data_IF_523413760591
#
_entry.id   IF_523413760591
#
_cell.length_a   1.000
_cell.length_b   1.000
_cell.length_c   1.000
_cell.angle_alpha   90.00
_cell.angle_beta   90.00
_cell.angle_gamma   90.00
#
_symmetry.space_group_name_H-M   'P 1'
#
loop_
_entity.id
_entity.type
_entity.pdbx_description
1 polymer ?
#
# COMPACT_ATOMS: atom_id res chain seq x y z
N UNK A 1 -0.78 -67.52 8.07
CA UNK A 1 -1.70 -68.04 7.03
C UNK A 1 -2.43 -66.96 6.61
N UNK A 2 -2.94 -67.18 5.37
CA UNK A 2 -3.93 -66.55 4.68
C UNK A 2 -3.62 -65.32 4.25
N UNK A 3 -3.07 -64.36 3.09
CA UNK A 3 -3.61 -63.50 2.82
C UNK A 3 -4.54 -63.30 1.59
N UNK A 4 -5.54 -62.13 1.45
CA UNK A 4 -5.89 -62.15 0.16
C UNK A 4 -5.89 -60.60 0.38
N UNK A 5 -5.82 -60.00 -1.17
CA UNK A 5 -5.83 -60.50 -2.01
C UNK A 5 -5.91 -59.04 -2.84
N UNK A 6 -5.34 -58.88 -5.09
CA UNK A 6 -5.00 -57.93 -5.69
C UNK A 6 -6.28 -57.84 -6.44
N UNK A 7 -7.15 -55.86 -6.23
CA UNK A 7 -7.76 -55.64 -7.32
C UNK A 7 -7.55 -54.36 -8.17
N UNK A 8 -6.00 -54.96 -9.21
CA UNK A 8 -6.41 -53.55 -10.01
C UNK A 8 -7.40 -53.59 -11.32
N UNK A 9 -7.82 -52.14 -11.30
CA UNK A 9 -8.50 -52.14 -13.21
C UNK A 9 -7.56 -51.17 -13.95
N UNK A 10 -7.13 -51.80 -15.21
CA UNK A 10 -7.17 -51.58 -16.22
C UNK A 10 -6.70 -50.26 -17.21
N UNK A 11 -5.67 -50.87 -17.82
CA UNK A 11 -5.44 -49.67 -18.69
C UNK A 11 -6.95 -49.79 -20.12
N UNK A 12 -6.87 -48.12 -20.10
CA UNK A 12 -7.43 -47.79 -21.47
C UNK A 12 -6.71 -46.65 -21.89
N UNK A 13 -6.01 -46.27 -22.83
CA UNK A 13 -6.23 -46.41 -24.45
C UNK A 13 -6.80 -45.18 -25.21
N UNK A 14 -5.49 -44.65 -25.76
CA UNK A 14 -5.71 -43.25 -26.96
C UNK A 14 -6.69 -42.46 -27.16
N UNK A 15 -6.28 -41.19 -27.43
CA UNK A 15 -6.50 -40.75 -28.87
C UNK A 15 -6.24 -39.08 -28.43
N UNK A 16 -4.52 -39.55 -29.31
CA UNK A 16 -4.27 -37.74 -29.47
C UNK A 16 -4.59 -37.12 -30.82
N UNK A 17 -5.74 -35.79 -30.99
CA UNK A 17 -6.14 -35.86 -32.19
C UNK A 17 -4.35 -34.70 -33.10
N UNK A 18 -4.73 -35.05 -34.49
CA UNK A 18 -3.09 -34.91 -35.28
C UNK A 18 -2.97 -33.07 -35.32
N UNK A 19 -2.03 -32.90 -35.54
CA UNK A 19 -1.15 -31.64 -35.78
C UNK A 19 -1.35 -31.39 -36.97
N UNK A 20 -2.10 -30.37 -37.08
CA UNK A 20 -2.32 -29.37 -38.24
C UNK A 20 -0.68 -28.41 -38.72
N UNK A 21 -0.21 -28.93 -39.23
CA UNK A 21 1.18 -27.90 -39.90
C UNK A 21 -0.06 -27.42 -41.05
N UNK A 22 0.09 -26.14 -41.23
CA UNK A 22 0.33 -25.48 -42.72
C UNK A 22 1.71 -25.10 -43.03
N UNK A 23 2.27 -25.73 -44.20
CA UNK A 23 2.89 -25.51 -45.06
C UNK A 23 3.24 -24.37 -45.64
N UNK A 24 4.45 -23.34 -45.51
CA UNK A 24 4.94 -22.14 -46.62
C UNK A 24 3.80 -21.46 -47.81
N UNK A 25 3.98 -20.57 -47.45
CA UNK A 25 3.64 -19.77 -48.46
C UNK A 25 5.43 -18.21 -48.52
N UNK A 26 5.90 -18.68 -49.69
CA UNK A 26 7.02 -17.65 -49.84
C UNK A 26 6.31 -16.90 -51.04
N UNK A 27 6.82 -15.94 -50.96
CA UNK A 27 6.80 -14.46 -51.76
C UNK A 27 5.49 -13.80 -51.99
N UNK A 28 5.20 -12.92 -51.23
CA UNK A 28 4.27 -11.82 -52.30
C UNK A 28 4.57 -10.72 -51.27
N UNK A 29 5.65 -9.84 -52.32
CA UNK A 29 6.53 -8.67 -51.67
C UNK A 29 5.04 -7.42 -52.15
N UNK A 30 4.16 -6.94 -51.46
CA UNK A 30 3.63 -5.52 -51.99
C UNK A 30 3.65 -4.31 -52.01
N UNK A 31 4.48 -3.53 -52.98
CA UNK A 31 4.97 -2.32 -52.67
C UNK A 31 3.77 -1.44 -52.65
N UNK A 32 3.27 -0.95 -51.54
CA UNK A 32 2.94 -0.45 -50.61
C UNK A 32 2.75 0.46 -49.37
N UNK A 33 4.63 0.92 -49.40
CA UNK A 33 4.65 1.46 -47.86
C UNK A 33 3.96 2.83 -47.64
N UNK A 34 3.00 2.53 -46.37
CA UNK A 34 2.70 3.54 -45.55
C UNK A 34 4.14 4.59 -45.26
N UNK A 35 3.90 5.91 -45.26
CA UNK A 35 5.27 6.94 -44.88
C UNK A 35 5.63 6.58 -43.56
N UNK A 36 6.74 6.20 -43.27
CA UNK A 36 7.36 6.78 -42.50
C UNK A 36 7.76 7.98 -41.77
N UNK A 37 6.53 8.55 -41.20
CA UNK A 37 6.58 9.60 -40.24
C UNK A 37 6.44 9.24 -38.42
N UNK A 38 7.92 9.50 -38.65
CA UNK A 38 8.47 9.92 -36.83
C UNK A 38 7.43 10.08 -35.84
N UNK A 39 7.47 8.46 -35.45
CA UNK A 39 7.02 8.25 -33.80
C UNK A 39 8.63 9.68 -32.81
N UNK A 40 7.72 10.54 -32.75
CA UNK A 40 8.03 11.21 -31.91
C UNK A 40 8.19 10.79 -30.35
N UNK A 41 9.28 10.27 -30.29
CA UNK A 41 9.78 9.10 -28.79
C UNK A 41 8.94 9.84 -27.64
N UNK A 42 7.84 10.21 -27.67
CA UNK A 42 7.26 10.63 -26.26
C UNK A 42 8.45 10.11 -25.15
N UNK A 43 8.86 11.37 -24.33
CA UNK A 43 9.72 10.74 -23.10
C UNK A 43 9.60 9.66 -22.29
N UNK A 44 10.25 8.80 -22.52
CA UNK A 44 10.43 6.95 -21.92
C UNK A 44 9.70 7.58 -20.55
N UNK A 45 8.37 7.35 -20.29
CA UNK A 45 7.68 6.88 -19.04
C UNK A 45 8.39 5.48 -18.35
N UNK A 46 9.20 6.09 -17.24
CA UNK A 46 9.90 5.24 -16.23
C UNK A 46 8.88 4.29 -16.60
N UNK A 47 8.72 3.13 -16.80
CA UNK A 47 8.24 1.68 -16.07
C UNK A 47 9.05 1.91 -14.91
N UNK A 48 8.55 2.37 -13.68
CA UNK A 48 8.59 2.11 -12.53
C UNK A 48 8.23 0.26 -12.14
N UNK A 49 9.73 -0.41 -12.30
CA UNK A 49 8.75 -1.75 -12.20
C UNK A 49 8.65 -2.02 -11.07
N UNK A 50 7.23 -2.88 -11.40
CA UNK A 50 6.50 -2.77 -9.93
C UNK A 50 7.82 -3.27 -8.35
N UNK A 51 7.78 -2.47 -7.78
CA UNK A 51 8.89 -2.43 -6.64
C UNK A 51 9.15 -4.20 -6.43
N UNK A 52 10.88 -4.19 -6.13
CA UNK A 52 10.61 -5.90 -5.76
C UNK A 52 11.80 -5.46 -4.84
N UNK A 53 11.58 -6.26 -4.22
CA UNK A 53 12.78 -6.52 -2.28
C UNK A 53 14.44 -6.40 -3.44
N UNK A 54 15.09 -5.55 -2.60
CA UNK A 54 16.51 -5.56 -3.16
C UNK A 54 16.97 -6.94 -3.55
N UNK A 55 17.55 -7.62 -4.44
CA UNK A 55 18.42 -8.91 -4.77
C UNK A 55 18.68 -9.15 -3.28
N UNK A 56 19.50 -8.86 -2.29
CA UNK A 56 19.79 -9.02 -1.28
C UNK A 56 18.85 -9.18 -0.05
N UNK A 57 18.08 -8.22 0.22
CA UNK A 57 16.82 -8.92 0.87
C UNK A 57 16.19 -9.64 0.37
N UNK A 58 15.68 -10.03 -0.52
CA UNK A 58 15.26 -11.53 -0.85
C UNK A 58 16.19 -12.46 -0.86
N UNK A 59 17.10 -12.36 -0.92
CA UNK A 59 18.13 -13.51 -0.84
C UNK A 59 18.42 -13.55 0.72
N UNK A 60 17.97 -12.85 1.70
CA UNK A 60 18.27 -12.82 3.06
C UNK A 60 16.63 -13.28 3.18
N UNK A 61 15.60 -13.24 3.37
CA UNK A 61 14.48 -13.29 3.52
C UNK A 61 14.58 -14.79 3.28
N UNK A 62 15.09 -16.03 2.07
CA UNK A 62 14.79 -16.67 1.65
C UNK A 62 15.51 -17.76 2.31
N UNK A 63 17.05 -16.95 3.28
CA UNK A 63 17.73 -17.65 3.83
C UNK A 63 17.08 -17.73 5.37
N UNK A 64 16.69 -16.62 5.81
CA UNK A 64 16.43 -16.71 7.06
C UNK A 64 14.83 -17.83 7.06
N UNK A 65 14.05 -17.63 6.22
CA UNK A 65 12.91 -18.82 5.93
C UNK A 65 13.62 -19.90 6.03
N UNK A 66 14.55 -20.56 4.91
CA UNK A 66 15.23 -21.64 4.94
C UNK A 66 15.96 -21.80 6.20
N UNK A 67 16.72 -21.41 6.80
CA UNK A 67 17.49 -21.39 8.12
C UNK A 67 16.27 -22.36 8.90
N UNK A 68 15.15 -21.69 9.18
CA UNK A 68 14.24 -22.09 10.13
C UNK A 68 12.93 -23.10 9.60
N UNK A 69 14.00 -23.90 8.38
CA UNK A 69 12.68 -24.70 7.42
C UNK A 69 11.31 -24.51 7.42
N UNK A 70 11.20 -22.97 7.10
CA UNK A 70 9.58 -22.96 6.89
C UNK A 70 8.90 -23.13 5.52
N UNK A 71 8.41 -24.25 5.04
CA UNK A 71 8.01 -24.32 3.91
C UNK A 71 9.08 -25.27 2.58
N UNK A 72 8.76 -25.90 1.72
CA UNK A 72 9.67 -25.59 0.45
C UNK A 72 9.93 -24.45 0.08
N UNK A 73 10.82 -24.50 -0.87
CA UNK A 73 11.63 -23.71 -1.76
C UNK A 73 9.99 -22.75 -2.41
N UNK A 74 9.32 -23.72 -3.07
CA UNK A 74 8.58 -23.01 -4.01
C UNK A 74 7.60 -21.77 -3.28
N UNK A 75 6.98 -22.46 -1.95
CA UNK A 75 6.30 -21.70 -1.17
C UNK A 75 7.04 -20.72 -0.71
N UNK A 76 7.98 -20.77 -0.35
CA UNK A 76 9.43 -19.43 -0.38
C UNK A 76 9.33 -18.48 -1.06
N UNK A 77 9.58 -18.83 -2.11
CA UNK A 77 9.17 -17.81 -3.40
C UNK A 77 7.97 -17.28 -3.75
N UNK A 78 7.21 -18.14 -3.53
CA UNK A 78 5.51 -16.97 -3.15
C UNK A 78 5.59 -16.63 -2.22
N UNK A 79 5.88 -16.49 -1.45
CA UNK A 79 5.79 -15.83 0.10
C UNK A 79 6.71 -14.33 -0.28
N UNK A 80 7.91 -14.20 -1.02
CA UNK A 80 8.68 -13.41 -1.04
C UNK A 80 8.08 -12.54 -2.23
N UNK A 81 7.24 -13.39 -3.41
CA UNK A 81 6.69 -11.97 -4.45
C UNK A 81 5.38 -11.75 -3.81
N UNK A 82 4.57 -12.53 -3.01
CA UNK A 82 3.11 -11.88 -1.94
C UNK A 82 3.78 -10.39 -1.31
N UNK A 83 5.52 -10.57 -0.66
CA UNK A 83 5.66 -9.20 -0.06
C UNK A 83 6.15 -8.25 -0.68
N UNK A 84 6.78 -8.58 -2.35
CA UNK A 84 7.03 -7.46 -3.16
C UNK A 84 5.71 -6.73 -3.35
N UNK A 85 4.56 -7.80 -3.26
CA UNK A 85 3.27 -7.15 -4.17
C UNK A 85 2.76 -6.46 -2.48
N UNK A 86 2.82 -6.98 -1.78
CA UNK A 86 2.29 -5.80 -0.62
C UNK A 86 3.24 -4.58 -0.38
N UNK A 87 4.65 -4.54 -0.33
CA UNK A 87 4.95 -3.31 -0.01
C UNK A 87 4.64 -2.41 -1.39
N UNK A 88 4.60 -2.72 -2.53
CA UNK A 88 4.11 -1.86 -3.81
C UNK A 88 3.15 -1.13 -3.53
N UNK A 89 1.68 -2.36 -2.79
CA UNK A 89 0.49 -2.11 -2.54
C UNK A 89 0.44 -0.79 -1.19
N UNK A 90 1.27 -0.72 -0.13
CA UNK A 90 1.61 0.07 0.74
C UNK A 90 2.13 1.39 0.67
N UNK A 91 3.46 1.32 -0.48
CA UNK A 91 3.97 2.48 -0.88
C UNK A 91 2.91 3.36 -1.85
N UNK A 92 1.56 2.63 -2.43
CA UNK A 92 0.91 3.45 -3.53
C UNK A 92 0.67 4.92 -3.09
N UNK A 93 0.81 6.26 -3.59
CA UNK A 93 1.17 7.84 -3.16
C UNK A 93 -0.56 8.20 -2.73
N UNK A 94 -0.29 7.90 -1.37
CA UNK A 94 -0.85 8.70 -0.47
C UNK A 94 -0.70 10.79 -0.72
N UNK A 95 -1.71 10.78 -1.68
CA UNK A 95 -1.75 11.96 -2.39
C UNK A 95 -1.42 12.95 -1.31
N UNK A 96 -0.49 13.12 -0.67
CA UNK A 96 -0.46 14.27 0.29
C UNK A 96 1.22 14.25 0.41
N UNK A 97 1.85 15.11 0.30
CA UNK A 97 3.16 15.60 -0.16
C UNK A 97 3.86 15.12 -0.87
N UNK A 98 3.97 15.80 -2.59
CA UNK A 98 5.61 15.91 -2.90
C UNK A 98 5.31 17.07 -3.16
N UNK A 99 5.80 17.85 -2.25
CA UNK A 99 6.63 18.87 -1.82
C UNK A 99 7.75 18.94 -2.97
N UNK A 100 7.84 19.82 -3.78
CA UNK A 100 8.93 19.94 -4.68
C UNK A 100 10.39 20.69 -4.94
N UNK A 101 11.31 18.67 -4.98
CA UNK A 101 12.29 18.99 -4.75
C UNK A 101 13.10 19.28 -5.90
N UNK A 102 13.49 20.25 -6.51
CA UNK A 102 14.21 20.43 -7.81
C UNK A 102 15.12 20.31 -7.54
N UNK A 103 15.65 19.21 -8.77
CA UNK A 103 17.13 18.95 -8.65
C UNK A 103 17.91 19.85 -9.16
N UNK A 104 18.78 20.60 -8.54
CA UNK A 104 20.15 21.64 -9.27
C UNK A 104 20.89 20.66 -9.89
N UNK A 105 20.76 20.86 -11.11
CA UNK A 105 21.75 20.22 -11.78
C UNK A 105 23.24 21.50 -11.67
N UNK A 106 23.97 21.18 -12.03
CA UNK A 106 25.51 21.79 -11.79
C UNK A 106 25.41 22.70 -12.85
N UNK A 107 26.02 23.47 -13.02
CA UNK A 107 26.94 24.16 -13.62
C UNK A 107 27.81 25.41 -13.42
N UNK A 108 29.62 24.40 -13.75
CA UNK A 108 30.70 24.84 -13.19
C UNK A 108 30.68 26.21 -14.13
N UNK A 109 31.24 27.75 -13.41
CA UNK A 109 32.37 27.98 -14.27
C UNK A 109 32.35 29.23 -13.30
N UNK A 110 34.32 28.79 -12.81
CA UNK A 110 35.14 30.20 -13.02
C UNK A 110 35.34 31.08 -11.83
N UNK A 111 36.22 30.85 -11.18
CA UNK A 111 37.33 31.87 -10.36
C UNK A 111 37.70 32.91 -10.65
N UNK A 112 37.27 33.82 -9.35
CA UNK A 112 37.91 35.03 -9.26
C UNK A 112 37.28 35.40 -8.06
N UNK A 113 38.51 36.57 -7.28
CA UNK A 113 38.44 36.91 -6.04
C UNK A 113 38.20 38.42 -5.41
N UNK A 114 38.03 38.32 -4.13
CA UNK A 114 38.33 39.82 -3.78
C UNK A 114 37.06 40.86 -4.22
N UNK A 115 35.95 41.24 -3.21
CA UNK A 115 36.08 41.83 -1.91
C UNK A 115 34.66 41.94 -1.21
N UNK A 116 35.24 42.48 0.27
CA UNK A 116 33.99 42.71 1.18
C UNK A 116 33.50 44.17 0.95
N UNK A 117 32.14 44.32 1.25
CA UNK A 117 31.77 44.80 3.14
C UNK A 117 30.47 44.18 3.16
N UNK A 118 30.30 44.33 4.71
CA UNK A 118 29.52 45.30 5.03
C UNK A 118 27.94 44.02 4.91
N UNK A 119 27.78 43.73 6.01
CA UNK A 119 26.14 44.06 6.98
C UNK A 119 25.17 44.76 6.48
N UNK A 120 24.20 43.24 6.76
CA UNK A 120 22.70 43.90 6.70
C UNK A 120 21.97 42.69 7.09
N UNK A 121 20.36 42.80 7.44
CA UNK A 121 20.04 42.12 9.16
C UNK A 121 19.81 40.58 8.61
N UNK A 122 19.55 40.18 9.91
CA UNK A 122 19.12 38.88 9.87
C UNK A 122 17.61 39.05 9.79
N UNK A 123 17.32 38.36 8.64
CA UNK A 123 15.29 37.99 8.63
C UNK A 123 14.96 36.84 8.92
N UNK A 124 14.21 37.17 10.50
CA UNK A 124 13.42 35.98 11.32
C UNK A 124 13.03 35.17 9.86
N UNK A 125 12.98 33.66 10.02
CA UNK A 125 12.31 32.23 9.89
C UNK A 125 10.78 33.03 10.24
N UNK A 126 10.21 33.25 9.10
CA UNK A 126 9.06 32.93 9.25
C UNK A 126 8.39 31.88 9.39
N UNK A 127 7.25 31.77 10.54
CA UNK A 127 6.79 30.64 11.01
C UNK A 127 6.04 30.00 10.35
N UNK A 128 6.06 28.71 10.19
CA UNK A 128 5.23 28.03 9.20
C UNK A 128 4.07 27.89 9.66
N UNK A 129 3.03 28.36 8.80
CA UNK A 129 1.28 27.98 9.10
C UNK A 129 1.39 26.49 9.96
N UNK A 130 1.03 26.58 11.18
CA UNK A 130 0.54 25.55 11.68
C UNK A 130 -0.51 25.37 11.34
N UNK A 131 -1.02 24.26 9.87
CA UNK A 131 -2.38 24.67 9.74
C UNK A 131 -3.23 23.12 10.42
N UNK A 132 -3.75 23.62 11.76
CA UNK A 132 -4.49 23.29 12.38
C UNK A 132 -5.55 22.08 11.57
N UNK A 133 -5.49 21.12 11.96
CA UNK A 133 -6.26 19.92 11.42
C UNK A 133 -7.65 19.83 11.01
N UNK A 134 -7.79 20.27 12.41
CA UNK A 134 -9.73 20.76 12.50
C UNK A 134 -10.00 21.46 10.90
N UNK A 135 -9.39 22.73 10.76
CA UNK A 135 -9.82 23.31 9.57
C UNK A 135 -9.72 22.42 8.54
N UNK A 136 -8.75 21.11 8.28
CA UNK A 136 -8.45 20.79 6.96
C UNK A 136 -9.94 19.81 6.99
N UNK A 137 -10.13 19.03 8.11
CA UNK A 137 -11.57 17.82 8.58
C UNK A 137 -12.86 18.60 8.13
N UNK A 138 -13.11 19.87 8.63
CA UNK A 138 -13.91 20.94 8.22
C UNK A 138 -14.50 20.88 6.49
N UNK A 139 -13.11 21.57 6.31
CA UNK A 139 -13.01 21.95 4.87
C UNK A 139 -13.21 20.41 3.58
N UNK A 140 -12.86 19.52 4.20
CA UNK A 140 -13.13 17.99 3.90
C UNK A 140 -14.51 17.68 3.89
N UNK A 141 -15.21 17.81 5.32
CA UNK A 141 -16.82 17.50 5.28
C UNK A 141 -17.36 18.30 4.26
N UNK A 142 -17.16 19.51 4.45
CA UNK A 142 -17.99 20.64 3.59
C UNK A 142 -17.82 20.13 1.94
N UNK A 143 -16.26 19.87 1.78
CA UNK A 143 -16.29 19.73 0.09
C UNK A 143 -16.74 18.47 -0.20
N UNK A 144 -17.32 17.15 0.35
CA UNK A 144 -17.60 15.86 0.67
C UNK A 144 -19.45 16.33 0.58
N UNK A 145 -20.04 16.91 1.00
CA UNK A 145 -21.62 17.27 1.29
C UNK A 145 -22.22 18.52 -0.01
N UNK A 146 -21.26 18.87 -0.42
CA UNK A 146 -21.09 19.71 -1.91
C UNK A 146 -21.28 18.46 -2.88
N UNK A 147 -20.15 18.25 -3.20
CA UNK A 147 -20.30 16.96 -3.73
C UNK A 147 -21.53 15.91 -3.77
N UNK A 148 -22.14 15.50 -2.55
CA UNK A 148 -23.53 15.20 -2.85
C UNK A 148 -24.62 15.50 -3.17
N UNK A 149 -24.73 16.79 -2.95
CA UNK A 149 -25.46 18.01 -3.24
C UNK A 149 -25.42 18.00 -5.08
N UNK A 150 -23.86 17.96 -5.66
CA UNK A 150 -23.94 17.93 -6.80
C UNK A 150 -24.45 16.80 -7.39
N UNK A 151 -23.78 15.60 -6.96
CA UNK A 151 -24.28 14.11 -7.62
C UNK A 151 -25.92 13.98 -7.28
N UNK A 152 -26.60 14.76 -6.32
CA UNK A 152 -28.09 14.12 -6.29
C UNK A 152 -29.06 15.47 -7.13
N UNK A 153 -28.14 16.46 -7.74
CA UNK A 153 -28.64 17.81 -8.68
C UNK A 153 -28.63 17.23 -9.82
N UNK A 154 -27.96 15.91 -10.39
CA UNK A 154 -27.73 15.91 -11.72
C UNK A 154 -29.09 15.11 -12.42
N UNK A 155 -29.14 15.99 -13.55
CA UNK A 155 -30.40 15.31 -14.52
C UNK A 155 -29.87 14.28 -15.09
N UNK A 156 -31.26 13.16 -15.52
CA UNK A 156 -30.94 11.80 -16.39
C UNK A 156 -29.51 11.70 -17.06
N UNK A 157 -29.93 12.81 -18.02
CA UNK A 157 -28.74 13.08 -19.23
C UNK A 157 -27.47 13.12 -18.81
N UNK A 158 -27.04 13.63 -17.84
CA UNK A 158 -25.60 14.06 -17.11
C UNK A 158 -25.29 12.68 -16.30
N UNK A 159 -26.08 12.11 -15.73
CA UNK A 159 -26.07 10.65 -15.30
C UNK A 159 -25.75 9.91 -15.93
N UNK A 160 -26.33 9.93 -17.36
CA UNK A 160 -26.33 8.64 -18.61
C UNK A 160 -24.73 9.03 -18.78
N UNK A 161 -24.71 10.32 -19.26
CA UNK A 161 -22.90 10.36 -19.77
C UNK A 161 -21.96 10.28 -18.86
N UNK A 162 -21.89 10.50 -17.48
CA UNK A 162 -21.18 10.51 -16.78
C UNK A 162 -21.09 8.75 -16.68
N UNK A 163 -22.23 7.88 -16.56
CA UNK A 163 -22.02 6.53 -16.89
C UNK A 163 -21.17 5.85 -17.80
N UNK A 164 -21.35 6.21 -19.66
CA UNK A 164 -20.70 5.90 -20.36
C UNK A 164 -19.47 6.47 -20.44
N UNK A 165 -19.55 7.65 -19.84
CA UNK A 165 -17.81 8.16 -19.56
C UNK A 165 -16.63 7.11 -18.90
N UNK A 166 -17.38 6.63 -17.67
CA UNK A 166 -17.00 5.38 -16.66
C UNK A 166 -16.69 4.01 -17.38
N UNK A 167 -18.22 3.85 -17.55
CA UNK A 167 -17.70 2.32 -18.84
C UNK A 167 -17.16 2.45 -20.05
N UNK A 168 -16.53 3.33 -20.62
CA UNK A 168 -15.43 3.60 -21.85
C UNK A 168 -13.81 4.03 -21.04
N UNK A 169 -14.04 3.91 -19.87
CA UNK A 169 -12.59 4.44 -19.26
C UNK A 169 -11.73 3.11 -18.94
N UNK A 170 -13.14 2.51 -17.99
CA UNK A 170 -12.89 0.84 -17.52
C UNK A 170 -12.21 0.10 -18.25
N UNK A 171 -11.64 -0.78 -17.87
CA UNK A 171 -10.94 -1.99 -18.99
C UNK A 171 -11.41 -3.45 -18.29
N UNK A 172 -12.04 -3.10 -16.91
CA UNK A 172 -12.68 -4.12 -16.25
C UNK A 172 -13.99 -4.53 -16.55
N UNK A 173 -14.78 -3.27 -17.37
CA UNK A 173 -16.45 -3.17 -17.55
C UNK A 173 -17.49 -3.84 -16.54
N UNK A 174 -17.33 -2.71 -15.27
CA UNK A 174 -17.89 -2.98 -14.45
C UNK A 174 -18.92 -2.24 -14.82
N UNK A 175 -20.40 -1.93 -14.15
CA UNK A 175 -21.45 -1.94 -14.01
C UNK A 175 -21.61 -0.15 -13.13
N UNK A 176 -21.43 0.27 -14.45
CA UNK A 176 -21.66 1.87 -14.11
C UNK A 176 -22.88 2.63 -14.19
N UNK A 177 -23.91 1.73 -13.70
CA UNK A 177 -25.35 2.35 -13.65
C UNK A 177 -25.83 3.39 -12.35
N UNK A 178 -27.44 3.49 -11.96
CA UNK A 178 -27.99 4.41 -11.44
C UNK A 178 -27.23 3.99 -9.97
N UNK A 179 -27.29 2.58 -9.69
CA UNK A 179 -26.81 2.09 -8.25
C UNK A 179 -25.61 2.03 -8.28
N UNK A 180 -24.67 2.77 -9.06
CA UNK A 180 -23.38 2.65 -8.85
C UNK A 180 -23.27 4.32 -8.61
N UNK A 181 -23.82 5.43 -9.25
CA UNK A 181 -23.68 6.76 -8.79
C UNK A 181 -24.23 6.98 -7.31
N UNK A 182 -25.16 6.37 -6.51
CA UNK A 182 -25.97 5.92 -5.74
C UNK A 182 -25.60 5.47 -4.47
N UNK A 183 -24.75 4.36 -4.98
CA UNK A 183 -23.70 3.63 -3.40
C UNK A 183 -22.18 4.98 -3.72
N UNK A 184 -21.81 5.35 -4.84
CA UNK A 184 -20.92 6.39 -4.85
C UNK A 184 -21.64 7.96 -3.98
N UNK A 185 -22.76 8.08 -3.98
CA UNK A 185 -22.79 9.52 -3.35
C UNK A 185 -23.06 9.27 -2.00
N UNK A 186 -23.57 7.67 -1.42
CA UNK A 186 -23.51 6.98 0.02
C UNK A 186 -22.49 7.34 0.60
N UNK A 187 -21.51 7.02 -0.12
CA UNK A 187 -19.88 7.05 0.44
C UNK A 187 -19.71 8.27 1.36
N UNK A 188 -19.68 8.90 -0.19
CA UNK A 188 -19.17 10.58 0.14
C UNK A 188 -19.91 11.16 1.62
N UNK A 189 -21.17 11.06 1.52
CA UNK A 189 -22.34 11.05 2.92
C UNK A 189 -21.25 10.86 3.68
N UNK A 190 -21.05 9.73 3.93
CA UNK A 190 -20.67 8.76 5.27
C UNK A 190 -19.23 9.67 5.10
N UNK A 191 -18.33 9.98 4.45
CA UNK A 191 -17.08 10.80 5.06
C UNK A 191 -17.27 12.52 5.36
N UNK A 192 -18.57 12.49 4.65
CA UNK A 192 -18.67 14.29 5.02
C UNK A 192 -19.02 14.09 6.30
N UNK A 193 -20.14 13.04 7.20
CA UNK A 193 -20.20 12.36 8.81
C UNK A 193 -19.17 12.43 9.77
N UNK A 194 -18.04 11.36 9.31
CA UNK A 194 -17.00 11.00 9.74
C UNK A 194 -16.19 12.25 9.90
N UNK A 195 -15.71 13.25 9.02
CA UNK A 195 -14.73 14.20 8.78
C UNK A 195 -15.57 15.33 9.95
N UNK A 196 -16.86 15.37 10.29
CA UNK A 196 -17.66 16.08 11.09
C UNK A 196 -17.64 15.72 12.14
N UNK A 197 -17.58 14.24 12.42
CA UNK A 197 -17.44 13.85 13.49
C UNK A 197 -16.01 13.70 14.54
N UNK A 198 -15.49 13.90 13.38
CA UNK A 198 -13.74 13.99 13.99
C UNK A 198 -13.05 15.44 14.42
N UNK A 199 -14.49 16.63 14.20
CA UNK A 199 -13.75 17.89 13.98
C UNK A 199 -14.35 17.85 15.58
N UNK A 200 -15.31 17.35 16.06
CA UNK A 200 -16.28 17.71 16.89
C UNK A 200 -14.98 17.41 18.54
N UNK A 201 -14.89 18.11 19.48
CA UNK A 201 -14.27 18.14 20.56
C UNK A 201 -14.91 17.32 21.08
N UNK A 202 -14.50 16.50 21.51
CA UNK A 202 -15.55 14.83 22.57
C UNK A 202 -15.44 15.60 23.78
N UNK A 203 -16.61 16.32 23.85
CA UNK A 203 -16.87 17.22 25.88
C UNK A 203 -17.26 16.45 26.34
N UNK A 204 -16.82 15.10 26.26
CA UNK A 204 -17.66 13.71 27.33
C UNK A 204 -16.30 13.66 28.53
N UNK A 205 -15.59 14.36 29.16
CA UNK A 205 -15.21 14.33 30.16
C UNK A 205 -16.24 14.02 31.55
N UNK A 206 -16.56 12.40 31.39
CA UNK A 206 -17.36 12.40 32.58
C UNK A 206 -16.34 12.78 33.96
N UNK A 207 -17.51 13.59 34.37
CA UNK A 207 -17.19 13.47 36.27
C UNK A 207 -17.79 12.76 36.79
N UNK A 208 -17.14 12.08 37.53
CA UNK A 208 -17.88 10.72 38.92
C UNK A 208 -17.59 12.03 39.84
N UNK A 209 -18.26 11.76 40.75
CA UNK A 209 -18.93 12.26 42.08
C UNK A 209 -18.03 11.97 43.21
N UNK A 210 -17.18 12.76 43.69
CA UNK A 210 -16.55 13.02 44.62
C UNK A 210 -16.42 12.00 45.98
N UNK A 211 -16.40 10.75 46.61
CA UNK A 211 -15.92 10.63 48.33
C UNK A 211 -14.44 10.73 48.07
N UNK A 212 -14.13 11.22 49.27
CA UNK A 212 -12.94 11.29 50.44
C UNK A 212 -12.13 10.18 50.51
N UNK A 213 -10.67 9.89 50.27
CA UNK A 213 -9.65 9.91 51.77
C UNK A 213 -8.62 10.10 51.23
N UNK A 214 -7.53 10.86 51.88
CA UNK A 214 -5.84 10.73 51.92
C UNK A 214 -5.10 10.46 51.20
N UNK A 215 -4.16 11.70 50.71
CA UNK A 215 -2.96 11.95 50.25
C UNK A 215 -1.56 11.16 50.93
N UNK A 216 -0.76 10.29 49.74
CA UNK A 216 0.28 9.42 50.26
C UNK A 216 0.86 10.23 49.26
N UNK A 217 2.53 10.29 49.26
CA UNK A 217 3.41 11.13 48.35
C UNK A 217 3.80 10.06 47.04
N UNK A 218 4.17 10.84 45.85
CA UNK A 218 4.74 10.61 44.79
C UNK A 218 5.83 9.66 44.80
N UNK A 219 6.44 8.74 43.41
CA UNK A 219 7.25 9.77 42.81
C UNK A 219 6.88 9.23 40.97
N UNK A 220 7.55 10.17 40.58
CA UNK A 220 7.86 10.36 38.96
C UNK A 220 7.39 10.20 37.95
N UNK A 221 7.06 11.01 37.31
CA UNK A 221 7.15 11.63 35.77
C UNK A 221 8.52 10.84 34.99
N UNK A 222 8.12 9.53 34.05
CA UNK A 222 9.25 9.81 32.85
C UNK A 222 8.22 8.35 32.32
N UNK A 223 7.79 8.40 31.19
CA UNK A 223 8.82 7.20 30.30
C UNK A 223 6.89 7.27 29.13
N UNK A 224 7.38 8.26 28.04
CA UNK A 224 7.20 8.40 26.90
C UNK A 224 6.11 7.94 26.33
N UNK A 225 5.17 9.20 25.45
CA UNK A 225 3.87 8.48 24.99
C UNK A 225 4.73 7.66 23.54
N UNK A 226 4.86 6.47 23.65
CA UNK A 226 5.36 5.77 22.62
C UNK A 226 4.46 6.40 21.32
N UNK A 227 5.38 6.61 20.11
CA UNK A 227 4.83 7.40 18.93
C UNK A 227 3.69 5.85 18.39
N UNK A 228 2.20 6.60 17.94
CA UNK A 228 1.45 5.42 17.48
C UNK A 228 2.07 4.86 16.26
N UNK A 229 2.25 3.51 16.42
CA UNK A 229 2.90 2.93 14.95
C UNK A 229 1.81 3.49 13.55
N UNK A 230 2.96 3.63 13.05
CA UNK A 230 2.47 4.40 11.82
C UNK A 230 1.09 3.47 10.77
N UNK A 231 0.02 4.07 10.67
CA UNK A 231 -0.78 3.31 9.49
C UNK A 231 -0.26 2.61 8.45
N UNK A 232 0.77 2.86 7.98
CA UNK A 232 1.24 2.08 7.24
C UNK A 232 2.37 1.08 7.18
N UNK A 233 2.73 0.98 7.98
CA UNK A 233 3.13 -0.15 9.29
C UNK A 233 2.28 -1.35 9.80
N UNK A 234 0.79 -0.80 10.14
CA UNK A 234 -0.23 -1.42 10.61
C UNK A 234 -0.42 -2.69 9.02
N UNK A 235 -0.76 -2.03 8.58
CA UNK A 235 -1.13 -2.43 6.99
C UNK A 235 0.00 -3.11 6.40
N UNK A 236 1.33 -3.22 6.69
CA UNK A 236 2.36 -4.44 5.97
C UNK A 236 2.40 -5.34 6.96
N UNK A 237 2.65 -4.97 8.30
CA UNK A 237 2.56 -6.24 8.91
C UNK A 237 1.35 -6.89 9.17
N UNK A 238 0.10 -6.67 8.79
CA UNK A 238 -1.24 -7.57 8.66
C UNK A 238 -1.01 -8.38 7.16
N UNK A 239 -0.70 -7.68 6.30
CA UNK A 239 -0.54 -8.10 4.86
C UNK A 239 0.79 -9.47 4.79
N UNK A 240 1.71 -8.77 5.29
CA UNK A 240 2.79 -10.27 5.87
C UNK A 240 2.47 -11.14 6.57
N UNK A 241 1.61 -11.06 7.52
CA UNK A 241 0.93 -12.41 8.50
C UNK A 241 -0.01 -12.92 7.50
N UNK A 242 -1.00 -12.27 6.77
CA UNK A 242 -1.95 -13.01 5.99
C UNK A 242 -0.83 -13.64 4.52
N UNK A 243 -0.02 -13.10 4.31
CA UNK A 243 0.80 -13.90 3.23
C UNK A 243 1.19 -15.37 3.36
N UNK A 244 2.06 -14.60 5.09
CA UNK A 244 2.82 -15.98 6.06
C UNK A 244 2.03 -17.15 5.90
N UNK A 245 0.45 -16.76 6.45
CA UNK A 245 -0.60 -17.97 6.36
C UNK A 245 -0.56 -18.65 5.53
N UNK A 246 -1.14 -17.94 4.58
CA UNK A 246 -1.52 -18.39 2.92
C UNK A 246 -0.18 -19.36 2.23
N UNK A 247 0.67 -18.75 2.62
CA UNK A 247 2.09 -19.99 1.61
C UNK A 247 2.69 -21.16 2.77
N UNK A 248 2.37 -20.63 3.61
CA UNK A 248 2.96 -21.79 4.64
C UNK A 248 2.28 -22.81 5.67
N UNK A 249 1.04 -22.39 5.52
CA UNK A 249 -0.12 -23.06 6.55
C UNK A 249 0.04 -23.18 7.51
N UNK A 250 1.05 -22.44 8.47
CA UNK A 250 1.10 -22.11 9.62
C UNK A 250 1.16 -20.54 10.73
N UNK A 251 0.47 -20.61 11.40
CA UNK A 251 0.63 -19.06 12.13
C UNK A 251 1.52 -18.05 12.05
N UNK A 252 1.50 -17.01 11.46
CA UNK A 252 2.14 -16.08 12.13
C UNK A 252 2.98 -15.76 13.72
N UNK A 253 3.58 -16.84 14.23
CA UNK A 253 3.84 -16.72 16.12
C UNK A 253 4.67 -16.17 15.94
N UNK A 254 4.92 -15.24 17.04
CA UNK A 254 6.14 -14.13 17.36
C UNK A 254 7.03 -14.49 18.27
N UNK A 255 6.80 -16.07 18.70
CA UNK A 255 7.50 -16.29 20.36
C UNK A 255 8.88 -16.31 19.74
N UNK A 256 9.94 -16.67 20.74
CA UNK A 256 11.15 -16.87 20.85
C UNK A 256 11.34 -18.07 19.83
N UNK A 257 11.93 -18.36 18.54
CA UNK A 257 12.52 -19.66 17.63
C UNK A 257 11.58 -19.26 16.92
N UNK A 258 10.43 -18.53 16.19
CA UNK A 258 9.56 -18.30 15.11
C UNK A 258 10.35 -17.31 14.43
N UNK A 259 10.51 -17.82 13.00
CA UNK A 259 11.09 -17.14 11.80
C UNK A 259 9.73 -15.37 11.97
N UNK A 260 8.95 -15.21 11.97
CA UNK A 260 7.93 -14.44 11.42
C UNK A 260 8.90 -12.98 11.42
N UNK A 261 8.76 -13.17 12.77
CA UNK A 261 9.31 -11.30 13.53
C UNK A 261 10.69 -11.19 12.78
N UNK A 262 11.52 -12.23 12.62
CA UNK A 262 12.83 -11.94 12.10
C UNK A 262 12.80 -11.01 10.46
N UNK A 263 11.65 -12.22 10.29
CA UNK A 263 11.39 -11.84 8.46
C UNK A 263 10.70 -10.87 8.78
N UNK A 264 9.69 -10.21 9.31
CA UNK A 264 9.29 -9.12 9.17
C UNK A 264 9.83 -8.15 9.05
N UNK A 265 11.05 -7.80 10.38
CA UNK A 265 12.07 -6.71 10.27
C UNK A 265 12.86 -6.93 9.22
N UNK A 266 13.32 -7.70 8.16
CA UNK A 266 14.03 -7.77 7.40
C UNK A 266 13.07 -7.08 6.03
N UNK A 267 11.70 -7.22 6.18
CA UNK A 267 10.75 -6.67 5.30
C UNK A 267 10.88 -5.48 5.42
N UNK A 268 10.50 -5.30 6.70
CA UNK A 268 10.54 -3.57 6.84
C UNK A 268 11.48 -2.62 6.70
N UNK A 269 12.89 -3.08 7.26
CA UNK A 269 13.93 -2.18 6.74
C UNK A 269 14.39 -1.98 5.20
N UNK A 270 13.42 -3.13 4.87
CA UNK A 270 14.21 -2.66 3.16
C UNK A 270 12.81 -1.77 2.44
N UNK A 271 12.24 -1.96 3.15
CA UNK A 271 10.74 -1.12 2.76
C UNK A 271 10.65 0.38 2.94
N UNK A 272 11.83 0.65 3.95
CA UNK A 272 12.11 1.79 5.23
C UNK A 272 10.98 2.47 5.66
N UNK A 273 10.29 0.98 6.42
CA UNK A 273 9.03 1.35 7.42
C UNK A 273 9.54 0.92 8.51
N UNK A 274 9.36 2.24 9.60
CA UNK A 274 10.14 1.96 11.05
C UNK A 274 8.95 0.74 11.98
N UNK A 275 9.83 0.00 11.98
CA UNK A 275 9.16 -0.96 13.32
C UNK A 275 9.30 -0.98 14.86
N UNK A 276 8.80 -0.59 15.67
CA UNK A 276 9.18 -1.48 16.98
C UNK A 276 10.16 -1.90 17.28
N UNK A 277 10.76 -1.60 18.45
CA UNK A 277 12.09 -2.53 18.58
C UNK A 277 11.84 -3.84 19.59
N UNK A 278 10.45 -3.50 20.49
CA UNK A 278 9.54 -4.50 20.97
C UNK A 278 8.82 -5.22 20.27
N UNK A 279 8.67 -6.56 20.67
CA UNK A 279 7.45 -7.43 20.19
C UNK A 279 6.12 -7.12 20.72
N UNK A 280 6.09 -6.85 22.16
CA UNK A 280 4.51 -6.53 22.20
C UNK A 280 3.61 -5.53 21.66
N UNK A 281 4.32 -4.61 21.23
CA UNK A 281 3.66 -3.72 19.96
C UNK A 281 3.71 -4.30 18.47
N UNK A 282 4.13 -5.19 18.42
CA UNK A 282 3.50 -5.84 17.35
C UNK A 282 2.65 -7.07 17.52
N UNK A 283 2.96 -7.92 18.06
CA UNK A 283 1.85 -8.47 18.51
C UNK A 283 -0.33 -7.84 19.25
N UNK A 284 0.29 -6.27 19.29
CA UNK A 284 -1.10 -6.14 19.22
C UNK A 284 -2.13 -5.50 17.64
N UNK A 285 -0.55 -5.69 16.94
CA UNK A 285 -1.33 -5.17 15.52
C UNK A 285 -1.92 -6.82 14.33
N UNK A 286 -1.35 -7.74 15.21
CA UNK A 286 -1.60 -8.95 14.17
C UNK A 286 -2.90 -10.07 14.34
N UNK A 287 -3.27 -10.13 13.27
CA UNK A 287 -4.71 -10.25 13.38
C UNK A 287 -4.82 -10.91 14.33
N UNK A 288 -6.27 -10.97 15.30
CA UNK A 288 -6.73 -11.88 16.48
C UNK A 288 -6.57 -13.08 16.25
N UNK A 289 -6.01 -14.00 15.32
CA UNK A 289 -5.99 -15.19 15.16
C UNK A 289 -4.33 -15.79 15.08
N UNK A 290 -4.33 -14.99 14.95
CA UNK A 290 -2.31 -15.14 15.57
C UNK A 290 -2.01 -15.23 16.49
N UNK A 291 -2.87 -14.55 17.67
CA UNK A 291 -2.53 -14.15 19.40
C UNK A 291 -2.19 -15.10 19.82
N UNK A 292 -2.38 -16.33 19.87
CA UNK A 292 -2.75 -17.75 20.36
C UNK A 292 -0.93 -18.24 21.28
#
# INVERSE_FOLDING_TARGET
MRKPGISTPTSGRKSSPPRNRPLRNPQAESPDAPPQTALKRTKKAHFLEPYRLSESARAALLACLGDHAVGDPESRELFAAAVEYGIASCRAPSTKTRVNEKPAIAAEQKIRPAEKPAAGPSASPAAEPTSNPSASLAALAETARRLVRGLGALDDRSREAIGNRLRNSDPFDRAHGQAYLDAVRREVERIAEAAAALDTPSASSISPPASSSDPTPAPAAAAQAEDPIEETAHRLVRRVADAYEACFETKAETGAGYPFIPVLRLIAEDAGIALPAADAPLLEILPAHCRT
#
